data_IF_715421049059
#
_entry.id   IF_715421049059
#
_cell.length_a   1.000
_cell.length_b   1.000
_cell.length_c   1.000
_cell.angle_alpha   90.00
_cell.angle_beta   90.00
_cell.angle_gamma   90.00
#
_symmetry.space_group_name_H-M   'P 1'
#
loop_
_entity.id
_entity.type
_entity.pdbx_description
1 polymer ?
#
# COMPACT_ATOMS: atom_id res chain seq x y z
N UNK A 1 18.88 -3.74 7.89
CA UNK A 1 17.78 -2.78 7.04
C UNK A 1 16.45 -3.19 7.83
N UNK A 2 16.08 -2.52 8.03
CA UNK A 2 14.11 -2.11 9.26
C UNK A 2 13.43 -1.86 7.30
N UNK A 3 12.61 -2.59 7.14
CA UNK A 3 11.25 -2.55 6.35
C UNK A 3 10.22 -2.80 7.49
N UNK A 4 9.11 -1.83 7.28
CA UNK A 4 7.83 -1.90 7.76
C UNK A 4 6.63 -1.88 6.97
N UNK A 5 5.82 -2.59 6.82
CA UNK A 5 4.34 -2.16 6.22
C UNK A 5 3.15 -2.53 6.84
N UNK A 6 2.38 -1.65 7.00
CA UNK A 6 1.17 -1.53 8.00
C UNK A 6 0.11 -0.96 7.03
N UNK A 7 -1.43 -1.67 7.41
CA UNK A 7 -2.67 -0.92 7.51
C UNK A 7 -3.01 -0.22 8.76
N UNK A 8 -3.97 0.88 9.00
CA UNK A 8 -3.96 1.45 10.06
C UNK A 8 -4.72 0.67 10.84
N UNK A 9 -5.12 -0.70 10.84
CA UNK A 9 -6.18 -1.05 11.56
C UNK A 9 -6.11 -2.59 12.17
N UNK A 10 -5.22 -3.44 11.45
CA UNK A 10 -4.91 -4.83 12.12
C UNK A 10 -4.10 -5.21 11.25
N UNK A 11 -2.92 -4.46 10.03
CA UNK A 11 -2.09 -5.64 9.34
C UNK A 11 -0.61 -5.07 9.28
N UNK A 12 0.61 -6.00 9.81
CA UNK A 12 1.74 -5.19 9.82
C UNK A 12 2.43 -6.28 9.33
N UNK A 13 3.40 -6.11 8.72
CA UNK A 13 4.81 -6.79 8.21
C UNK A 13 6.05 -6.20 8.12
N UNK A 14 7.18 -6.72 8.91
CA UNK A 14 7.77 -6.46 9.59
C UNK A 14 9.10 -6.76 9.63
N UNK A 15 10.12 -6.41 8.56
CA UNK A 15 11.45 -7.50 8.41
C UNK A 15 12.64 -6.50 8.75
N UNK A 16 13.01 -7.22 10.10
CA UNK A 16 13.88 -6.61 10.59
C UNK A 16 15.12 -7.84 10.99
N UNK A 17 16.30 -7.13 10.41
CA UNK A 17 17.62 -8.14 10.99
C UNK A 17 17.61 -9.58 10.08
N UNK A 18 16.59 -9.89 9.07
CA UNK A 18 16.33 -10.85 8.55
C UNK A 18 15.36 -12.06 8.51
N UNK A 19 15.00 -11.67 10.64
CA UNK A 19 13.72 -12.17 11.08
C UNK A 19 12.55 -10.87 10.18
N UNK A 20 11.10 -12.26 9.81
CA UNK A 20 10.47 -11.16 9.63
C UNK A 20 9.36 -12.08 10.74
N UNK A 21 8.33 -10.72 11.03
CA UNK A 21 7.38 -10.63 11.50
C UNK A 21 5.82 -10.34 10.80
N UNK A 22 4.97 -11.11 11.34
CA UNK A 22 3.79 -10.76 10.52
C UNK A 22 2.35 -10.29 11.33
N UNK A 23 1.46 -9.94 11.51
CA UNK A 23 0.40 -9.72 12.12
C UNK A 23 -0.28 -8.89 11.68
N UNK A 24 -1.77 -10.00 11.16
CA UNK A 24 -2.68 -9.45 10.94
C UNK A 24 -3.73 -10.61 10.57
N UNK A 25 -4.57 -10.35 9.38
CA UNK A 25 -5.55 -11.55 9.13
C UNK A 25 -5.26 -13.16 8.90
N UNK A 26 -5.82 -13.86 9.08
CA UNK A 26 -5.55 -15.12 8.58
C UNK A 26 -4.73 -14.99 7.31
N UNK A 27 -5.90 -14.79 6.21
CA UNK A 27 -5.45 -14.73 5.20
C UNK A 27 -4.08 -14.25 4.37
N UNK A 28 -3.75 -13.18 5.79
CA UNK A 28 -2.86 -12.72 4.89
C UNK A 28 -1.30 -12.77 5.87
N UNK A 29 -1.26 -13.80 6.54
CA UNK A 29 -0.68 -14.62 7.36
C UNK A 29 -0.37 -16.08 6.52
N UNK A 30 -1.37 -16.51 6.24
CA UNK A 30 -1.13 -17.67 4.76
C UNK A 30 -0.77 -17.36 3.59
N UNK A 31 -1.43 -15.85 2.90
CA UNK A 31 -0.57 -16.09 2.06
C UNK A 31 1.32 -15.82 1.83
N UNK A 32 1.59 -14.56 3.30
CA UNK A 32 2.75 -14.85 3.08
C UNK A 32 3.66 -16.06 3.84
N UNK A 33 2.89 -16.77 4.16
CA UNK A 33 3.58 -18.50 4.64
C UNK A 33 3.60 -18.94 2.86
N UNK A 34 2.41 -19.16 2.09
CA UNK A 34 2.72 -19.18 1.05
C UNK A 34 4.03 -19.18 0.58
N UNK A 35 4.15 -17.74 0.12
CA UNK A 35 5.30 -17.11 -0.45
C UNK A 35 6.60 -17.67 -0.10
N UNK A 36 6.63 -17.32 1.52
CA UNK A 36 8.18 -18.67 2.45
C UNK A 36 8.40 -19.52 1.56
N UNK A 37 7.32 -20.27 1.59
CA UNK A 37 7.16 -21.62 1.35
C UNK A 37 7.67 -22.22 0.21
N UNK A 38 7.43 -21.08 -0.86
CA UNK A 38 7.14 -21.45 -2.41
C UNK A 38 9.04 -20.52 -3.41
N UNK A 39 9.11 -19.22 -2.71
CA UNK A 39 9.95 -18.56 -2.30
C UNK A 39 11.36 -18.98 -1.51
N UNK A 40 11.32 -19.39 -0.39
CA UNK A 40 12.16 -19.49 0.80
C UNK A 40 12.40 -18.04 1.64
N UNK A 41 12.95 -18.02 2.66
CA UNK A 41 12.52 -17.09 3.58
C UNK A 41 13.01 -15.84 3.38
N UNK A 42 13.65 -15.19 1.89
CA UNK A 42 14.10 -14.30 1.79
C UNK A 42 13.19 -13.49 0.84
N UNK A 43 12.63 -12.50 1.12
CA UNK A 43 11.51 -11.70 0.46
C UNK A 43 12.00 -10.84 -0.78
N UNK A 44 13.57 -10.78 -1.06
CA UNK A 44 14.15 -10.01 -1.67
C UNK A 44 13.70 -10.62 -3.37
N UNK A 45 13.69 -12.10 -3.06
CA UNK A 45 13.48 -12.91 -4.06
C UNK A 45 11.86 -13.29 -4.52
N UNK A 46 11.51 -12.88 -4.01
CA UNK A 46 9.68 -13.17 -4.01
C UNK A 46 8.96 -12.27 -5.36
N UNK A 47 8.18 -12.93 -6.33
CA UNK A 47 8.06 -12.22 -7.12
C UNK A 47 6.81 -10.64 -6.83
N UNK A 48 6.68 -10.28 -7.71
CA UNK A 48 5.48 -8.62 -7.47
C UNK A 48 4.23 -9.81 -7.66
N UNK A 49 3.25 -9.37 -6.88
CA UNK A 49 1.91 -9.90 -7.54
C UNK A 49 1.09 -9.80 -8.19
N UNK A 50 1.10 -10.78 -9.24
CA UNK A 50 0.27 -10.40 -10.62
C UNK A 50 -1.45 -9.78 -10.57
N UNK A 51 -2.07 -10.31 -9.38
CA UNK A 51 -3.42 -9.50 -9.01
C UNK A 51 -3.15 -9.43 -8.18
N UNK A 52 -3.37 -8.18 -7.49
CA UNK A 52 -4.13 -7.88 -6.41
C UNK A 52 -5.40 -7.48 -6.09
N UNK A 53 -5.86 -8.00 -5.12
CA UNK A 53 -7.52 -8.22 -4.77
C UNK A 53 -8.23 -7.77 -3.34
N UNK A 54 -7.14 -7.88 -2.54
CA UNK A 54 -7.28 -7.41 -1.16
C UNK A 54 -6.39 -5.99 -0.69
N UNK A 55 -6.93 -5.48 0.39
CA UNK A 55 -5.98 -4.57 1.26
C UNK A 55 -5.06 -5.56 1.83
N UNK A 56 -5.16 -6.97 1.87
CA UNK A 56 -3.87 -7.85 2.40
C UNK A 56 -2.79 -7.92 1.07
N UNK A 57 -3.21 -8.54 -0.04
CA UNK A 57 -2.50 -8.35 -0.95
C UNK A 57 -1.86 -7.13 -1.58
N UNK A 58 -2.18 -6.30 -1.37
CA UNK A 58 -1.36 -4.73 -1.17
C UNK A 58 -0.54 -4.41 -0.60
N UNK A 59 -0.81 -4.75 1.01
CA UNK A 59 0.23 -5.03 1.94
C UNK A 59 1.47 -5.71 1.42
N UNK A 60 1.03 -6.91 1.22
CA UNK A 60 2.11 -7.57 0.70
C UNK A 60 3.15 -7.09 -0.26
N UNK A 61 2.39 -6.90 -1.05
CA UNK A 61 3.16 -6.46 -2.54
C UNK A 61 4.09 -5.28 -2.30
N UNK A 62 3.30 -4.11 -1.76
CA UNK A 62 4.26 -3.21 -1.04
C UNK A 62 5.05 -3.56 -0.26
N UNK A 63 5.26 -4.80 0.71
CA UNK A 63 6.72 -5.38 1.00
C UNK A 63 7.38 -5.86 0.69
N UNK A 64 7.08 -6.66 -0.56
CA UNK A 64 7.75 -7.14 -1.84
C UNK A 64 8.43 -6.31 -1.86
N UNK A 65 7.89 -5.24 -3.00
CA UNK A 65 8.41 -4.30 -3.56
C UNK A 65 9.58 -3.37 -2.53
N UNK A 66 8.97 -2.89 -1.76
CA UNK A 66 10.29 -2.23 -0.73
C UNK A 66 11.38 -3.21 -0.86
N UNK A 67 11.19 -4.57 0.00
CA UNK A 67 12.40 -5.77 -0.27
C UNK A 67 13.40 -5.00 -1.09
N UNK A 68 12.69 -5.17 -2.06
CA UNK A 68 13.69 -4.93 -3.45
C UNK A 68 14.00 -3.47 -4.31
N UNK A 69 13.93 -2.60 -3.20
CA UNK A 69 13.70 -0.77 -3.64
C UNK A 69 13.00 -0.44 -4.72
N UNK A 70 12.24 -0.94 -5.32
CA UNK A 70 11.21 -0.90 -6.63
C UNK A 70 9.94 -0.12 -6.00
N UNK A 71 9.22 -0.26 -4.68
CA UNK A 71 8.32 0.51 -4.59
C UNK A 71 8.48 2.35 -4.51
N UNK A 72 7.41 2.45 -5.69
CA UNK A 72 6.99 3.93 -6.05
C UNK A 72 5.70 4.01 -6.36
N UNK A 73 5.55 5.46 -5.76
CA UNK A 73 3.95 5.93 -6.11
C UNK A 73 3.61 6.39 -7.38
N UNK A 74 2.78 6.30 -8.24
CA UNK A 74 2.49 6.79 -9.81
C UNK A 74 2.41 8.23 -9.68
N UNK A 75 2.38 9.02 -8.71
CA UNK A 75 2.67 10.60 -8.12
C UNK A 75 3.96 10.29 -7.01
N UNK A 76 4.48 11.74 -8.01
CA UNK A 76 5.66 11.92 -7.78
C UNK A 76 6.01 13.23 -6.64
N UNK A 77 5.18 14.01 -6.22
CA UNK A 77 5.15 14.95 -5.27
C UNK A 77 4.58 14.49 -3.76
N UNK A 78 5.78 14.92 -2.76
CA UNK A 78 5.19 14.65 -1.51
C UNK A 78 3.77 15.07 -1.42
N UNK A 79 3.50 16.60 -1.59
CA UNK A 79 2.06 17.04 -1.79
C UNK A 79 1.16 16.78 -2.58
N UNK A 80 -0.08 16.12 -2.14
CA UNK A 80 -1.18 15.78 -3.68
C UNK A 80 -1.66 16.80 -3.60
N UNK A 81 -2.57 17.60 -2.71
CA UNK A 81 -3.80 18.13 -2.28
C UNK A 81 -2.98 19.80 -1.63
N UNK A 82 -3.00 20.91 -2.51
CA UNK A 82 -2.48 22.15 -1.95
C UNK A 82 -3.40 22.53 -1.13
N UNK A 83 -4.58 23.01 -1.50
CA UNK A 83 -5.36 23.48 -0.61
C UNK A 83 -6.06 23.03 0.29
N UNK A 84 -5.81 22.09 0.60
CA UNK A 84 -6.17 20.94 2.32
C UNK A 84 -4.68 20.95 2.40
N UNK A 85 -3.54 20.84 1.94
CA UNK A 85 -2.09 20.13 2.74
C UNK A 85 -2.00 18.90 2.87
N UNK A 86 -2.64 18.24 1.84
CA UNK A 86 -2.71 16.56 1.86
C UNK A 86 -1.67 15.84 1.08
N UNK A 87 -1.04 14.93 1.80
CA UNK A 87 0.37 14.53 1.31
C UNK A 87 -0.25 13.51 0.63
N UNK A 88 0.56 13.11 -0.37
CA UNK A 88 0.37 11.64 -1.18
C UNK A 88 0.43 10.32 -0.14
N UNK A 89 1.76 10.45 0.55
CA UNK A 89 1.66 9.30 1.37
C UNK A 89 -0.38 9.47 2.26
N UNK A 90 -0.53 10.37 3.05
CA UNK A 90 -2.14 10.09 3.75
C UNK A 90 -2.86 9.38 2.52
N UNK A 91 -3.21 10.28 0.88
CA UNK A 91 -4.14 9.22 0.30
C UNK A 91 -3.94 8.18 0.08
N UNK A 92 -2.25 7.16 -0.26
CA UNK A 92 -1.90 5.83 -0.14
C UNK A 92 -2.46 5.33 0.70
N UNK A 93 -2.41 5.93 2.05
CA UNK A 93 -2.81 5.03 3.43
C UNK A 93 -4.34 4.97 3.51
N UNK A 94 -5.07 6.25 2.96
CA UNK A 94 -6.09 5.82 2.76
C UNK A 94 -6.61 4.70 1.84
N UNK A 95 -5.58 4.60 0.95
CA UNK A 95 -5.95 3.55 -0.14
C UNK A 95 -5.95 1.78 0.52
N UNK A 96 -4.95 2.01 1.14
CA UNK A 96 -4.26 0.54 2.01
C UNK A 96 -5.53 0.46 3.04
N UNK A 97 -5.81 1.28 3.52
CA UNK A 97 -7.43 1.33 4.74
C UNK A 97 -9.01 1.17 3.46
N UNK A 98 -8.92 0.71 2.14
CA UNK A 98 -9.94 -0.06 1.26
C UNK A 98 -10.71 1.29 1.12
N UNK A 99 -10.09 2.55 0.31
CA UNK A 99 -10.60 3.43 0.13
C UNK A 99 -10.41 3.37 -1.79
N UNK A 100 -12.08 3.12 -2.63
CA UNK A 100 -11.70 2.89 -4.38
C UNK A 100 -12.00 4.02 -4.87
N UNK A 101 -12.91 5.17 -4.48
CA UNK A 101 -13.62 6.15 -4.88
C UNK A 101 -11.96 7.28 -4.90
N UNK A 102 -12.68 8.69 -5.29
CA UNK A 102 -11.90 9.67 -4.94
C UNK A 102 -12.93 10.49 -3.92
N UNK A 103 -13.96 9.76 -3.99
CA UNK A 103 -14.92 10.15 -3.19
C UNK A 103 -14.76 9.65 -1.58
N UNK A 104 -14.07 8.28 -1.32
CA UNK A 104 -13.69 8.03 0.05
C UNK A 104 -12.52 8.38 0.53
N UNK A 105 -11.82 8.79 -0.62
CA UNK A 105 -10.43 9.52 -0.61
C UNK A 105 -10.55 10.94 0.27
N UNK A 106 -11.60 11.94 -0.12
CA UNK A 106 -11.85 12.60 0.19
C UNK A 106 -12.91 12.91 1.78
N UNK A 107 -13.64 11.86 1.66
CA UNK A 107 -14.36 11.48 3.20
C UNK A 107 -13.54 11.38 4.10
N UNK A 108 -12.11 10.63 4.16
CA UNK A 108 -11.12 10.17 4.88
C UNK A 108 -9.84 11.31 5.22
N UNK A 109 -9.74 11.95 3.67
CA UNK A 109 -7.95 12.69 3.76
C UNK A 109 -8.84 14.06 3.59
N UNK A 110 -9.78 14.69 3.34
CA UNK A 110 -10.26 15.75 2.93
C UNK A 110 -9.69 16.16 1.65
N UNK A 111 -8.30 15.82 1.13
CA UNK A 111 -8.48 16.06 -0.21
C UNK A 111 -9.47 15.58 -1.22
N UNK A 112 -9.68 16.27 -2.37
CA UNK A 112 -10.17 16.84 -3.45
C UNK A 112 -11.46 17.43 -3.05
N UNK A 113 -11.62 17.70 -1.62
CA UNK A 113 -13.34 18.47 -1.22
C UNK A 113 -13.29 19.75 -1.40
N UNK A 114 -11.84 20.46 -1.73
CA UNK A 114 -11.62 22.28 -2.05
C UNK A 114 -11.92 22.61 -3.34
N UNK A 115 -10.88 22.93 -4.35
CA UNK A 115 -10.39 22.92 -5.44
C UNK A 115 -11.06 21.94 -6.49
N UNK A 116 -10.49 21.17 -6.31
CA UNK A 116 -10.41 19.82 -6.90
C UNK A 116 -9.64 19.29 -7.72
N UNK A 117 -8.45 20.77 -7.94
CA UNK A 117 -7.33 20.36 -8.76
C UNK A 117 -6.74 19.22 -8.60
N UNK A 118 -6.16 18.65 -7.35
CA UNK A 118 -6.00 16.91 -7.12
C UNK A 118 -6.94 15.73 -7.54
N UNK A 119 -8.05 16.06 -8.13
CA UNK A 119 -9.13 14.79 -8.37
C UNK A 119 -7.87 14.17 -9.30
N UNK A 120 -7.96 14.62 -10.63
CA UNK A 120 -7.00 13.95 -11.40
C UNK A 120 -6.12 12.54 -10.64
N UNK A 121 -5.29 13.42 -9.96
CA UNK A 121 -4.06 12.81 -9.07
C UNK A 121 -4.25 11.91 -7.95
N UNK A 122 -5.48 12.21 -7.56
CA UNK A 122 -5.68 11.11 -6.55
C UNK A 122 -6.54 9.45 -7.41
N UNK A 123 -7.26 10.12 -8.84
CA UNK A 123 -7.48 8.95 -9.74
C UNK A 123 -6.29 8.20 -10.00
N UNK A 124 -5.11 8.65 -10.50
CA UNK A 124 -3.91 8.25 -11.04
C UNK A 124 -3.32 7.36 -9.84
N UNK A 125 -3.30 7.61 -8.83
CA UNK A 125 -2.73 6.98 -7.47
C UNK A 125 -3.90 5.37 -7.30
N UNK A 126 -5.48 5.65 -7.62
CA UNK A 126 -6.04 5.17 -6.78
C UNK A 126 -5.74 3.52 -8.53
N UNK A 127 -5.46 3.99 -9.60
CA UNK A 127 -5.40 3.28 -10.65
C UNK A 127 -4.13 2.46 -10.53
N UNK A 128 -3.34 2.82 -9.70
CA UNK A 128 -1.99 2.14 -9.13
C UNK A 128 -2.61 0.74 -8.63
N UNK A 129 -3.91 1.05 -7.94
CA UNK A 129 -3.86 0.08 -7.19
C UNK A 129 -5.53 -0.57 -7.09
N UNK A 130 -5.84 0.05 -7.81
CA UNK A 130 -7.29 -0.39 -8.49
C UNK A 130 -7.30 -2.36 -8.66
N UNK A 131 -8.38 -3.17 -8.45
CA UNK A 131 -8.02 -4.29 -8.97
C UNK A 131 -9.19 -4.85 -9.62
N UNK A 132 -8.47 -5.29 -10.82
CA UNK A 132 -9.35 -5.97 -12.17
C UNK A 132 -9.53 -7.34 -12.24
#
# INVERSE_FOLDING_TARGET
MEITCKSKFQSEITLRQGSLHIVGSFELIHKMNELKEKYGSNPVKWPELEKIKSADELLINEFILKCQSRFQLAYEHAELCHCRMVPAERVYDAIKQGCRTVNDIGRTTLAGTGCGSCRPDIEKLLKQFQFS
#
